data_IF_034758365136
#
_entry.id   IF_034758365136
#
_cell.length_a   1.000
_cell.length_b   1.000
_cell.length_c   1.000
_cell.angle_alpha   90.00
_cell.angle_beta   90.00
_cell.angle_gamma   90.00
#
_symmetry.space_group_name_H-M   'P 1'
#
loop_
_entity.id
_entity.type
_entity.pdbx_description
1 polymer ?
#
# COMPACT_ATOMS: atom_id res chain seq x y z
N UNK A 1 -3.23 14.20 6.69
CA UNK A 1 -3.19 13.12 5.84
C UNK A 1 -4.43 14.22 4.83
N UNK A 2 -4.21 14.09 3.22
CA UNK A 2 -4.96 14.45 2.06
C UNK A 2 -5.44 13.06 1.33
N UNK A 3 -6.71 12.87 1.19
CA UNK A 3 -6.70 11.05 0.50
C UNK A 3 -7.97 11.88 -0.56
N UNK A 4 -7.63 11.50 -1.67
CA UNK A 4 -8.72 12.16 -2.80
C UNK A 4 -10.15 11.09 -2.88
N UNK A 5 -10.19 10.07 -2.26
CA UNK A 5 -11.44 9.33 -2.19
C UNK A 5 -12.72 9.78 -1.04
N UNK A 6 -13.41 9.35 -0.89
CA UNK A 6 -14.57 9.27 -0.21
C UNK A 6 -13.76 9.14 1.37
N UNK A 7 -13.42 7.90 1.39
CA UNK A 7 -12.77 7.75 2.96
C UNK A 7 -11.23 6.98 2.64
N UNK A 8 -10.72 7.18 3.63
CA UNK A 8 -9.55 6.34 3.65
C UNK A 8 -9.09 4.49 3.62
N UNK A 9 -8.45 3.93 3.51
CA UNK A 9 -8.39 2.57 3.92
C UNK A 9 -8.84 1.70 2.68
N UNK A 10 -9.62 2.43 1.52
CA UNK A 10 -9.72 1.48 0.38
C UNK A 10 -9.21 0.21 -0.18
N UNK A 11 -7.97 0.34 -0.29
CA UNK A 11 -6.76 -0.41 -0.72
C UNK A 11 -6.53 -1.54 0.06
N UNK A 12 -6.39 -1.29 1.46
CA UNK A 12 -6.01 -1.80 2.58
C UNK A 12 -7.00 -2.73 3.05
N UNK A 13 -8.78 -2.42 2.42
CA UNK A 13 -9.69 -3.27 3.32
C UNK A 13 -9.54 -4.07 2.22
N UNK A 14 -9.03 -4.26 0.82
CA UNK A 14 -8.58 -4.62 -0.28
C UNK A 14 -7.96 -6.50 -0.09
N UNK A 15 -6.95 -6.11 0.58
CA UNK A 15 -5.69 -6.46 0.57
C UNK A 15 -6.17 -8.19 1.16
N UNK A 16 -4.91 -9.41 0.79
CA UNK A 16 -5.46 -10.44 1.45
C UNK A 16 -6.96 -10.91 1.64
N UNK A 17 -7.58 -10.51 0.70
CA UNK A 17 -9.32 -10.86 -0.01
C UNK A 17 -9.51 -10.67 1.72
N UNK A 18 -9.88 -9.30 1.50
CA UNK A 18 -10.42 -8.43 3.21
C UNK A 18 -10.13 -8.89 4.50
N UNK A 19 -8.56 -9.57 4.20
CA UNK A 19 -8.01 -9.76 5.45
C UNK A 19 -6.82 -9.17 6.17
N UNK A 20 -5.99 -8.64 5.06
CA UNK A 20 -4.94 -7.75 5.31
C UNK A 20 -3.96 -8.48 5.93
N UNK A 21 -2.92 -8.91 5.03
CA UNK A 21 -1.82 -9.97 4.57
C UNK A 21 -0.71 -8.44 5.56
N UNK A 22 -0.43 -8.30 6.43
CA UNK A 22 -0.17 -7.67 7.18
C UNK A 22 1.27 -7.39 6.88
N UNK A 23 2.25 -8.46 6.61
CA UNK A 23 3.87 -8.60 6.83
C UNK A 23 3.91 -10.39 6.43
N UNK A 24 5.15 -10.42 6.07
CA UNK A 24 6.03 -11.91 6.33
C UNK A 24 7.30 -11.87 6.52
N UNK A 25 7.49 -13.10 7.43
CA UNK A 25 8.81 -13.25 7.72
C UNK A 25 9.67 -13.81 6.87
N UNK A 26 9.38 -14.57 5.62
CA UNK A 26 10.40 -14.63 5.02
C UNK A 26 10.88 -13.22 3.83
N UNK A 27 11.38 -12.47 4.39
CA UNK A 27 11.77 -11.11 3.89
C UNK A 27 13.54 -10.84 2.89
N UNK A 28 13.59 -11.71 2.55
CA UNK A 28 15.01 -12.47 1.63
C UNK A 28 14.83 -11.93 0.58
N UNK A 29 16.17 -11.39 -0.41
CA UNK A 29 16.69 -10.27 -1.23
C UNK A 29 16.20 -11.17 -2.31
N UNK A 30 16.24 -12.89 -2.54
CA UNK A 30 16.12 -14.02 -3.13
C UNK A 30 14.17 -13.38 -3.61
N UNK A 31 13.43 -13.44 -3.04
CA UNK A 31 11.72 -12.96 -2.77
C UNK A 31 11.64 -11.72 -3.40
N UNK A 32 12.02 -10.95 -4.18
CA UNK A 32 12.16 -9.73 -4.83
C UNK A 32 12.86 -9.95 -5.99
N UNK A 33 11.81 -9.88 -7.23
CA UNK A 33 12.13 -9.83 -8.78
C UNK A 33 12.53 -8.67 -9.22
N UNK A 34 13.42 -7.95 -9.75
CA UNK A 34 13.89 -6.82 -10.16
C UNK A 34 15.54 -6.67 -10.87
N UNK A 35 15.56 -5.71 -11.18
CA UNK A 35 17.28 -5.36 -11.65
C UNK A 35 17.87 -5.02 -10.42
N UNK A 36 17.53 -4.87 -9.36
CA UNK A 36 18.46 -4.74 -8.05
C UNK A 36 17.38 -5.17 -6.97
N UNK A 37 17.36 -6.98 -6.71
CA UNK A 37 16.74 -7.22 -5.71
C UNK A 37 17.27 -6.60 -4.23
N UNK A 38 18.22 -6.50 -3.79
CA UNK A 38 18.87 -5.58 -2.88
C UNK A 38 18.54 -4.18 -2.37
N UNK A 39 18.04 -3.50 -3.22
CA UNK A 39 17.32 -2.11 -3.02
C UNK A 39 16.38 -2.62 -1.64
N UNK A 40 15.27 -3.42 -1.60
CA UNK A 40 14.47 -3.14 -0.58
C UNK A 40 14.39 -3.84 0.65
N UNK A 41 15.97 -4.49 0.91
CA UNK A 41 16.64 -4.80 1.81
C UNK A 41 16.96 -3.80 2.76
N UNK A 42 17.97 -2.67 2.08
CA UNK A 42 17.83 -1.24 3.26
C UNK A 42 16.77 -0.99 4.10
N UNK A 43 15.67 -1.07 3.72
CA UNK A 43 14.20 -0.65 3.91
C UNK A 43 13.81 -1.61 5.30
N UNK A 44 13.98 -2.96 5.00
CA UNK A 44 13.47 -3.87 5.27
C UNK A 44 14.63 -4.39 6.65
N UNK A 45 15.80 -3.38 6.52
CA UNK A 45 16.79 -4.59 7.31
C UNK A 45 16.76 -2.90 9.06
N UNK A 46 16.26 -1.95 8.23
CA UNK A 46 15.47 -0.77 9.52
C UNK A 46 14.33 -1.19 10.48
N UNK A 47 13.57 -1.65 9.35
CA UNK A 47 11.96 -1.88 9.67
C UNK A 47 11.29 -3.18 9.61
N UNK A 48 11.82 -4.09 9.77
CA UNK A 48 11.36 -5.55 9.42
C UNK A 48 9.90 -5.77 9.71
N UNK A 49 9.68 -7.05 9.64
CA UNK A 49 8.75 -7.90 10.13
C UNK A 49 8.36 -8.01 11.62
N UNK A 50 9.40 -8.16 12.02
CA UNK A 50 9.32 -8.24 13.50
C UNK A 50 9.05 -6.60 14.17
N UNK A 51 9.56 -5.80 13.57
CA UNK A 51 8.85 -4.19 14.21
C UNK A 51 8.07 -3.99 13.76
N UNK A 52 7.41 -4.41 12.86
CA UNK A 52 5.84 -4.23 12.25
C UNK A 52 4.96 -4.54 13.27
N UNK A 53 5.27 -6.27 13.26
CA UNK A 53 4.25 -6.43 14.12
C UNK A 53 4.25 -6.26 15.80
N UNK A 54 5.95 -5.39 16.46
CA UNK A 54 5.75 -4.98 17.30
C UNK A 54 4.99 -4.01 17.61
N UNK A 55 5.18 -2.68 16.27
CA UNK A 55 4.59 -1.63 15.89
C UNK A 55 3.09 -1.89 16.32
N UNK A 56 2.17 -2.73 15.63
CA UNK A 56 1.07 -3.19 15.75
C UNK A 56 0.42 -3.46 16.77
N UNK A 57 0.99 -3.99 17.49
CA UNK A 57 1.08 -4.63 18.98
C UNK A 57 1.02 -3.73 20.10
N UNK A 58 1.84 -2.52 19.92
CA UNK A 58 2.10 -1.41 20.78
C UNK A 58 0.65 -0.78 20.91
N UNK A 59 -0.28 -0.75 19.53
CA UNK A 59 -1.56 0.10 18.97
C UNK A 59 -2.60 -0.72 19.58
N UNK A 60 -2.26 -2.21 20.43
CA UNK A 60 -3.28 -3.26 20.93
C UNK A 60 -3.65 -4.63 19.61
N UNK A 61 -3.24 -4.29 18.07
CA UNK A 61 -3.28 -5.11 17.03
C UNK A 61 -2.41 -6.11 17.51
N UNK A 62 -3.33 -7.71 17.80
CA UNK A 62 -2.59 -8.80 17.77
C UNK A 62 -2.35 -9.31 16.39
N UNK A 63 -1.77 -9.88 16.25
CA UNK A 63 -1.17 -10.74 14.79
C UNK A 63 -1.01 -12.06 14.99
N UNK A 64 -1.24 -12.95 13.79
CA UNK A 64 -0.79 -14.58 13.75
C UNK A 64 -0.55 -14.96 12.37
N UNK A 65 0.50 -15.90 12.61
CA UNK A 65 0.91 -16.76 11.54
C UNK A 65 0.44 -17.62 10.75
N UNK A 66 -0.01 -17.36 9.64
CA UNK A 66 -0.19 -18.68 8.93
C UNK A 66 0.52 -19.02 7.40
N UNK A 67 0.17 -20.35 7.19
CA UNK A 67 1.20 -20.48 5.99
C UNK A 67 2.70 -20.79 6.10
N UNK A 68 2.76 -21.12 7.54
CA UNK A 68 4.46 -20.51 7.67
C UNK A 68 5.02 -19.47 8.32
N UNK A 69 4.60 -18.48 7.16
CA UNK A 69 5.61 -16.76 7.14
C UNK A 69 4.11 -15.76 7.00
N UNK A 70 3.56 -15.81 6.69
CA UNK A 70 2.85 -14.90 6.51
C UNK A 70 1.79 -14.48 7.63
N UNK A 71 1.69 -13.03 7.99
CA UNK A 71 0.60 -12.46 9.66
C UNK A 71 -0.32 -11.76 8.77
N UNK A 72 -1.49 -12.07 9.50
CA UNK A 72 -2.23 -11.64 9.43
C UNK A 72 -3.09 -11.00 10.83
N UNK A 73 -4.09 -9.90 11.35
CA UNK A 73 -4.73 -9.86 12.60
C UNK A 73 -5.44 -10.69 12.89
N UNK A 74 -5.48 -10.82 14.13
CA UNK A 74 -6.12 -12.41 14.97
C UNK A 74 -7.74 -12.43 14.39
N UNK A 75 -8.21 -11.26 14.19
CA UNK A 75 -9.90 -10.88 13.56
C UNK A 75 -10.16 -11.87 12.15
N UNK A 76 -8.54 -11.69 10.97
CA UNK A 76 -8.78 -11.65 9.53
C UNK A 76 -9.57 -10.74 9.21
N UNK A 77 -9.67 -9.42 9.59
CA UNK A 77 -10.85 -8.60 8.84
C UNK A 77 -9.33 -7.35 8.68
N UNK A 78 -9.35 -7.03 7.89
CA UNK A 78 -8.75 -5.86 7.10
C UNK A 78 -9.24 -4.38 7.44
N UNK A 79 -10.21 -4.61 8.24
CA UNK A 79 -11.38 -3.28 9.40
C UNK A 79 -10.89 -3.45 10.55
N UNK A 80 -10.53 -4.33 10.87
CA UNK A 80 -9.28 -4.10 12.55
C UNK A 80 -8.19 -3.41 12.13
N UNK A 81 -7.49 -3.66 11.41
CA UNK A 81 -6.03 -3.05 10.85
C UNK A 81 -6.33 -1.46 10.60
N UNK A 82 -7.11 -1.23 9.91
CA UNK A 82 -8.09 0.27 9.37
C UNK A 82 -7.96 1.04 10.81
N UNK A 83 -9.00 0.23 11.30
CA UNK A 83 -9.59 1.26 12.70
C UNK A 83 -8.21 1.44 13.75
N UNK A 84 -7.48 0.40 13.89
CA UNK A 84 -5.71 0.40 14.85
C UNK A 84 -5.62 1.65 14.05
N UNK A 85 -5.05 1.76 13.16
CA UNK A 85 -4.57 3.03 12.43
C UNK A 85 -5.78 4.27 12.69
N UNK A 86 -6.96 4.03 12.34
CA UNK A 86 -7.36 5.30 12.66
C UNK A 86 -7.72 6.12 13.68
N UNK A 87 -7.48 5.17 14.82
CA UNK A 87 -7.32 5.80 16.30
C UNK A 87 -6.53 5.59 16.55
N UNK A 88 -5.08 5.62 16.22
CA UNK A 88 -3.95 5.88 16.12
C UNK A 88 -4.05 7.30 15.95
N UNK A 89 -4.24 7.50 14.80
CA UNK A 89 -4.23 8.61 14.45
C UNK A 89 -5.09 9.49 14.78
N UNK A 90 -6.37 9.38 15.13
CA UNK A 90 -6.92 10.13 16.46
C UNK A 90 -6.44 10.73 18.00
N UNK A 91 -5.70 9.67 18.37
CA UNK A 91 -4.72 9.70 19.28
C UNK A 91 -3.67 10.92 19.30
N UNK A 92 -3.03 10.84 18.31
CA UNK A 92 -1.75 11.90 17.85
C UNK A 92 -2.31 13.15 17.40
N UNK A 93 -3.75 13.28 17.20
CA UNK A 93 -4.29 14.74 16.87
C UNK A 93 -4.03 14.79 15.46
N UNK A 94 -3.62 13.81 14.49
CA UNK A 94 -3.36 13.88 12.92
C UNK A 94 -4.94 14.09 12.60
N UNK A 95 -5.15 15.03 11.58
CA UNK A 95 -6.14 15.62 11.05
C UNK A 95 -5.89 14.87 9.53
N UNK A 96 -7.06 14.07 8.94
CA UNK A 96 -7.81 13.43 7.81
C UNK A 96 -8.55 14.15 6.95
N UNK A 97 -7.98 14.69 5.92
CA UNK A 97 -9.35 14.97 5.11
C UNK A 97 -9.05 14.23 3.82
N UNK A 98 -10.77 13.87 3.40
CA UNK A 98 -11.20 13.04 2.61
C UNK A 98 -11.76 13.98 1.11
N UNK A 99 -11.65 13.41 -0.25
CA UNK A 99 -12.12 14.46 -1.00
C UNK A 99 -11.46 15.03 -1.47
N UNK A 100 -9.96 15.62 -1.09
CA UNK A 100 -8.89 16.38 -1.04
C UNK A 100 -8.19 15.76 -2.51
N UNK A 101 -7.81 16.00 -3.75
CA UNK A 101 -7.19 15.70 -5.14
C UNK A 101 -6.16 16.77 -4.50
N UNK A 102 -4.70 16.40 -4.40
CA UNK A 102 -3.52 17.13 -4.95
C UNK A 102 -3.34 17.29 -6.21
N UNK A 103 -3.47 18.68 -6.65
CA UNK A 103 -2.99 18.64 -8.18
C UNK A 103 -1.56 19.18 -8.60
N UNK A 104 -0.90 19.60 -7.22
CA UNK A 104 0.35 20.09 -7.77
C UNK A 104 1.31 20.47 -6.30
N UNK A 105 2.21 20.16 -6.38
CA UNK A 105 3.07 20.40 -5.42
C UNK A 105 4.10 20.93 -5.65
N UNK A 106 4.65 22.77 -5.11
CA UNK A 106 6.58 23.20 -5.04
C UNK A 106 6.82 23.40 -3.67
N UNK A 107 8.05 23.54 -4.16
CA UNK A 107 8.90 23.67 -2.81
C UNK A 107 8.88 25.54 -3.09
N UNK A 108 9.05 26.11 -1.73
CA UNK A 108 8.62 27.27 -1.80
C UNK A 108 9.93 27.83 -0.64
N UNK A 109 10.43 29.19 -0.36
CA UNK A 109 11.29 29.46 0.28
C UNK A 109 11.31 30.63 0.63
N UNK A 110 10.97 30.97 1.92
CA UNK A 110 10.74 32.37 2.52
C UNK A 110 11.82 32.65 3.17
N UNK A 111 13.41 33.46 3.19
CA UNK A 111 14.20 33.49 3.75
C UNK A 111 15.17 32.22 4.29
N UNK A 112 15.09 31.78 4.95
CA UNK A 112 16.31 30.64 5.40
C UNK A 112 15.37 29.21 5.38
N UNK A 113 13.92 29.77 5.79
CA UNK A 113 12.89 28.19 5.94
C UNK A 113 12.36 28.14 4.27
N UNK A 114 12.42 26.76 4.27
CA UNK A 114 12.04 25.81 2.69
C UNK A 114 10.60 25.05 3.40
N UNK A 115 9.39 25.28 2.48
CA UNK A 115 8.03 24.99 3.03
C UNK A 115 7.97 24.36 1.65
N UNK A 116 6.62 23.87 1.82
CA UNK A 116 5.63 23.04 0.15
C UNK A 116 4.78 23.98 0.12
N UNK A 117 3.91 24.13 -0.88
CA UNK A 117 2.93 24.51 -0.91
C UNK A 117 1.94 23.24 -1.94
N UNK A 118 1.01 23.13 -1.43
CA UNK A 118 0.26 21.90 -1.93
C UNK A 118 -1.26 22.08 -2.69
N UNK A 119 -0.87 22.59 -3.69
CA UNK A 119 -2.71 22.83 -4.66
C UNK A 119 -3.23 21.80 -4.93
N UNK A 120 -4.13 21.92 -4.42
CA UNK A 120 -5.59 21.33 -4.34
C UNK A 120 -6.58 21.44 -4.99
N UNK A 121 -7.71 20.51 -5.51
CA UNK A 121 -9.46 20.67 -5.88
C UNK A 121 -9.97 21.92 -4.45
N UNK A 122 -9.32 21.94 -3.83
CA UNK A 122 -10.36 22.63 -2.68
C UNK A 122 -8.99 24.03 -2.01
N UNK A 123 -8.27 24.28 -2.99
CA UNK A 123 -7.49 24.67 -2.46
C UNK A 123 -6.07 24.90 -1.52
N UNK A 124 -5.30 25.53 -1.47
CA UNK A 124 -3.91 25.48 -0.59
C UNK A 124 -3.64 24.82 0.44
N UNK A 125 -2.75 23.90 0.16
CA UNK A 125 -2.03 23.68 2.05
C UNK A 125 -0.43 23.67 2.14
N UNK A 126 -0.18 24.49 2.60
CA UNK A 126 1.62 24.55 3.61
C UNK A 126 1.81 23.55 4.34
N UNK A 127 3.15 22.88 4.46
CA UNK A 127 3.50 21.92 5.48
C UNK A 127 4.98 22.15 5.17
N UNK A 128 5.76 21.71 6.13
CA UNK A 128 7.42 21.60 6.06
C UNK A 128 7.80 20.35 5.38
N UNK A 129 7.37 19.51 5.31
CA UNK A 129 7.50 18.13 4.74
C UNK A 129 6.35 17.42 4.20
N UNK A 130 6.45 16.73 2.79
CA UNK A 130 5.57 16.08 2.13
C UNK A 130 6.28 14.54 1.77
N UNK A 131 5.31 13.37 2.40
CA UNK A 131 5.19 12.10 2.25
C UNK A 131 3.95 11.80 0.97
N UNK A 132 4.76 11.84 -0.13
CA UNK A 132 3.85 10.57 -1.47
C UNK A 132 3.93 9.30 -0.92
N UNK A 133 2.45 9.11 -0.73
CA UNK A 133 1.99 7.19 -0.24
C UNK A 133 0.95 7.09 -0.99
N UNK A 134 0.80 7.89 -2.24
CA UNK A 134 -0.26 7.63 -3.78
C UNK A 134 -0.72 6.43 -3.67
N UNK A 135 0.83 5.47 -3.92
CA UNK A 135 0.16 4.08 -4.31
C UNK A 135 1.01 3.91 -5.68
N UNK A 136 0.50 3.16 -6.26
CA UNK A 136 0.85 2.84 -7.91
C UNK A 136 -0.22 2.65 -8.72
N UNK A 137 -0.13 2.93 -9.97
CA UNK A 137 -1.75 2.50 -10.65
C UNK A 137 -2.17 0.99 -11.00
N UNK A 138 -1.54 -0.17 -10.03
CA UNK A 138 -2.19 -1.22 -9.53
C UNK A 138 -3.80 -1.31 -9.47
N UNK A 139 -4.49 -0.25 -8.77
CA UNK A 139 -5.62 -0.55 -8.42
C UNK A 139 -6.26 0.76 -8.34
N UNK A 140 -6.53 1.57 -9.56
CA UNK A 140 -7.20 2.61 -9.69
C UNK A 140 -8.56 2.67 -8.97
N UNK A 141 -9.73 1.56 -8.69
CA UNK A 141 -10.65 1.72 -8.19
C UNK A 141 -10.94 1.87 -6.11
N UNK A 142 -9.25 1.67 -6.15
CA UNK A 142 -9.40 1.82 -4.54
C UNK A 142 -8.30 3.17 -4.31
N UNK A 143 -8.26 3.76 -5.24
CA UNK A 143 -7.24 4.97 -5.15
C UNK A 143 -5.93 5.37 -5.20
N UNK A 144 -5.52 3.70 -5.91
CA UNK A 144 -4.02 3.45 -6.34
C UNK A 144 -4.17 3.77 -8.18
N UNK A 145 -4.38 5.21 -8.15
CA UNK A 145 -4.41 5.84 -10.03
C UNK A 145 -3.15 6.10 -10.17
N UNK A 146 -1.93 6.33 -9.68
CA UNK A 146 -0.72 6.77 -10.44
C UNK A 146 -1.16 8.20 -10.08
N UNK A 147 -1.22 8.75 -9.82
CA UNK A 147 -1.46 10.31 -9.57
C UNK A 147 -0.15 11.18 -8.80
N UNK A 148 0.09 10.02 -7.75
CA UNK A 148 1.28 10.70 -7.45
C UNK A 148 2.50 10.30 -8.05
N UNK A 149 2.51 10.05 -9.17
CA UNK A 149 3.87 10.18 -9.94
C UNK A 149 3.98 11.28 -10.61
N UNK A 150 2.99 11.86 -11.39
CA UNK A 150 2.88 12.75 -11.42
C UNK A 150 3.57 14.19 -10.68
N UNK A 151 2.92 14.27 -9.51
CA UNK A 151 3.42 14.92 -8.15
C UNK A 151 5.03 14.91 -8.06
N UNK A 152 5.33 13.32 -8.20
CA UNK A 152 6.81 13.03 -8.14
C UNK A 152 7.41 13.88 -9.14
N UNK A 153 7.18 13.54 -10.29
CA UNK A 153 7.61 13.92 -11.16
C UNK A 153 7.79 15.50 -11.72
N UNK A 154 6.79 16.58 -11.58
CA UNK A 154 6.49 18.16 -10.88
C UNK A 154 8.09 18.30 -9.69
N UNK A 155 8.39 17.75 -9.38
CA UNK A 155 9.49 18.01 -8.14
C UNK A 155 11.04 17.18 -8.30
N UNK A 156 11.09 16.92 -9.60
CA UNK A 156 12.58 16.44 -10.40
C UNK A 156 12.71 15.23 -9.87
N UNK A 157 11.65 13.93 -9.66
CA UNK A 157 12.18 12.90 -9.38
C UNK A 157 11.81 12.21 -10.65
N UNK A 158 13.04 11.30 -11.33
CA UNK A 158 12.33 9.98 -12.42
C UNK A 158 11.94 9.13 -12.15
N UNK A 159 10.85 8.92 -12.73
CA UNK A 159 9.76 7.80 -12.74
C UNK A 159 10.39 6.70 -13.10
N UNK A 160 10.36 5.45 -12.86
CA UNK A 160 10.96 4.42 -13.85
C UNK A 160 9.68 3.94 -14.34
N UNK A 161 9.59 3.55 -15.75
CA UNK A 161 8.39 2.48 -15.90
C UNK A 161 7.87 1.43 -15.13
N UNK A 162 7.20 1.62 -14.86
CA UNK A 162 6.67 0.27 -14.00
C UNK A 162 5.58 -0.99 -14.58
N UNK A 163 5.74 -1.74 -14.49
CA UNK A 163 5.41 -2.98 -15.41
C UNK A 163 4.48 -3.67 -14.13
N UNK A 164 3.31 -4.41 -15.13
CA UNK A 164 2.68 -5.34 -13.97
C UNK A 164 3.40 -6.86 -13.59
N UNK A 165 3.46 -6.60 -12.28
CA UNK A 165 3.66 -7.55 -11.81
C UNK A 165 2.72 -9.33 -11.49
N UNK A 166 1.25 -9.01 -11.23
CA UNK A 166 0.40 -9.66 -11.26
C UNK A 166 -0.63 -9.27 -11.84
N UNK A 167 -1.17 -10.25 -13.18
CA UNK A 167 -2.35 -9.92 -13.73
C UNK A 167 -3.56 -11.27 -13.64
N UNK A 168 -4.49 -10.54 -14.93
CA UNK A 168 -5.43 -11.87 -14.63
C UNK A 168 -5.01 -12.36 -16.53
N UNK A 169 -5.18 -13.71 -16.33
CA UNK A 169 -5.30 -14.67 -17.67
C UNK A 169 -6.75 -14.39 -17.99
N UNK A 170 -6.44 -13.98 -19.30
CA UNK A 170 -7.44 -13.40 -20.28
C UNK A 170 -7.26 -15.06 -21.53
N UNK A 171 -8.30 -15.96 -21.40
CA UNK A 171 -8.24 -16.98 -22.63
C UNK A 171 -9.65 -17.10 -23.30
N UNK A 172 -9.87 -17.26 -24.57
CA UNK A 172 -10.99 -17.65 -25.16
C UNK A 172 -11.56 -18.35 -24.49
N UNK A 173 -13.04 -18.44 -24.55
CA UNK A 173 -13.54 -19.82 -22.97
C UNK A 173 -13.30 -19.32 -22.26
N UNK A 174 -13.41 -18.75 -21.24
CA UNK A 174 -12.65 -18.71 -20.02
C UNK A 174 -13.23 -19.86 -18.68
N UNK A 175 -12.61 -21.53 -19.01
CA UNK A 175 -13.05 -22.39 -18.47
C UNK A 175 -12.64 -22.17 -16.59
N UNK A 176 -12.28 -20.97 -16.03
CA UNK A 176 -12.13 -20.34 -14.77
C UNK A 176 -13.13 -19.40 -14.67
N UNK A 177 -14.08 -18.95 -15.58
CA UNK A 177 -15.51 -18.31 -14.90
C UNK A 177 -16.39 -19.53 -14.08
N UNK A 178 -15.89 -19.68 -12.81
CA UNK A 178 -16.80 -20.27 -11.91
C UNK A 178 -17.70 -19.22 -11.29
N UNK A 179 -19.37 -19.50 -11.21
CA UNK A 179 -20.27 -18.68 -10.69
C UNK A 179 -19.52 -18.27 -9.21
N UNK A 180 -20.17 -16.79 -9.01
CA UNK A 180 -19.66 -16.21 -7.94
C UNK A 180 -20.25 -16.82 -6.81
N UNK A 181 -19.97 -17.53 -6.06
CA UNK A 181 -20.37 -18.33 -4.54
C UNK A 181 -20.20 -19.49 -4.31
N UNK A 182 -19.36 -20.30 -5.48
CA UNK A 182 -18.63 -21.69 -5.01
C UNK A 182 -17.17 -21.46 -4.51
N UNK A 183 -16.52 -20.74 -3.48
CA UNK A 183 -15.34 -21.40 -2.94
C UNK A 183 -15.12 -22.80 -2.18
N UNK A 184 -13.84 -23.50 -3.48
CA UNK A 184 -13.43 -24.65 -3.35
C UNK A 184 -12.41 -24.42 -2.32
N UNK A 185 -12.27 -25.37 -1.68
CA UNK A 185 -10.94 -25.58 -0.45
C UNK A 185 -9.73 -25.78 -1.50
N UNK A 186 -8.92 -25.17 -0.97
CA UNK A 186 -7.54 -25.26 -1.78
C UNK A 186 -6.91 -26.43 -1.96
N UNK A 187 -7.48 -27.46 -2.81
CA UNK A 187 -6.94 -28.68 -2.95
C UNK A 187 -6.17 -28.22 -4.51
N UNK A 188 -4.77 -28.87 -4.67
CA UNK A 188 -3.64 -29.04 -5.45
C UNK A 188 -3.14 -28.10 -6.09
N UNK A 189 -1.80 -27.92 -6.25
CA UNK A 189 -0.17 -27.37 -6.14
C UNK A 189 -0.59 -26.97 -8.29
N UNK A 190 -0.38 -25.71 -8.20
CA UNK A 190 -0.31 -25.50 -9.52
C UNK A 190 0.33 -26.43 -10.02
N UNK A 191 0.39 -27.11 -11.54
CA UNK A 191 1.33 -27.48 -12.14
C UNK A 191 2.74 -26.90 -12.15
N UNK A 192 4.13 -27.66 -12.31
CA UNK A 192 5.35 -26.92 -12.24
C UNK A 192 5.48 -26.46 -13.47
N UNK A 193 4.69 -25.10 -13.99
CA UNK A 193 5.25 -24.33 -15.42
C UNK A 193 5.44 -23.10 -15.07
N UNK A 194 6.67 -23.21 -13.97
CA UNK A 194 7.74 -22.36 -13.63
C UNK A 194 8.84 -22.64 -13.45
N UNK A 195 9.72 -23.61 -14.65
CA UNK A 195 10.76 -23.53 -14.64
C UNK A 195 11.33 -23.77 -16.31
N UNK A 196 11.78 -22.27 -16.15
CA UNK A 196 13.05 -22.10 -17.35
C UNK A 196 12.99 -20.36 -17.14
#
# INVERSE_FOLDING_TARGET
>A
ILEHTDRVGKKLLSTGNGRCNLTNSKMEASCYRSGDPQFPMEAISQFGWKDTLRWFSSMGLLCRCRMESYYYPMSDQASAVLDCLRMECSRLGITIRTGIQPERIRRMREGRRSFYEIMTDQGEVRADAVILACGSKAAPNTGSDGSGYDLAKSLGHRILKHLPALVQLRGPGNPYRQPVGHRQPARSRPPDYCRE
#
